data_IF_940823811559
#
_entry.id   IF_940823811559
#
_cell.length_a   1.000
_cell.length_b   1.000
_cell.length_c   1.000
_cell.angle_alpha   90.00
_cell.angle_beta   90.00
_cell.angle_gamma   90.00
#
_symmetry.space_group_name_H-M   'P 1'
#
loop_
_entity.id
_entity.type
_entity.pdbx_description
1 polymer ?
#
# COMPACT_ATOMS: atom_id res chain seq x y z
N UNK A 1 -40.00 20.56 -0.60
CA UNK A 1 -38.50 20.96 -1.28
C UNK A 1 -37.70 19.71 -0.79
N UNK A 2 -37.30 18.61 -1.19
CA UNK A 2 -36.01 17.34 -1.10
C UNK A 2 -34.71 18.16 -1.14
N UNK A 3 -34.17 18.31 -0.06
CA UNK A 3 -33.35 18.24 0.32
C UNK A 3 -32.25 17.16 -0.08
N UNK A 4 -31.40 16.73 -1.18
CA UNK A 4 -30.36 16.47 -1.46
C UNK A 4 -29.92 15.46 -0.34
N UNK A 5 -29.29 14.47 -0.02
CA UNK A 5 -28.33 13.88 1.36
C UNK A 5 -26.84 14.27 0.56
N UNK A 6 -26.96 15.04 1.82
CA UNK A 6 -24.85 15.41 1.83
C UNK A 6 -24.01 14.56 1.55
N UNK A 7 -23.68 14.82 -0.49
CA UNK A 7 -21.93 13.78 -0.62
C UNK A 7 -21.02 14.01 0.95
N UNK A 8 -21.54 13.12 1.32
CA UNK A 8 -20.84 12.08 2.48
C UNK A 8 -19.34 11.67 2.26
N UNK A 9 -18.41 12.42 2.37
CA UNK A 9 -17.35 11.81 1.70
C UNK A 9 -17.08 10.94 2.11
N UNK A 10 -16.45 9.63 1.63
CA UNK A 10 -15.84 8.58 2.19
C UNK A 10 -15.11 8.15 3.38
N UNK A 11 -15.09 7.56 4.16
CA UNK A 11 -14.45 7.85 5.33
C UNK A 11 -13.39 7.63 5.39
N UNK A 12 -12.49 7.73 6.38
CA UNK A 12 -10.47 7.98 6.45
C UNK A 12 -10.47 6.47 6.07
N UNK A 13 -9.38 6.45 5.17
CA UNK A 13 -8.71 4.90 5.38
C UNK A 13 -7.89 4.40 6.92
N UNK A 14 -8.29 2.94 6.94
CA UNK A 14 -7.72 2.36 8.25
C UNK A 14 -6.44 2.92 7.56
N UNK A 15 -5.73 2.89 9.19
CA UNK A 15 -4.11 3.14 9.66
C UNK A 15 -3.99 1.49 8.97
N UNK A 16 -2.25 1.57 8.19
CA UNK A 16 -1.71 0.22 7.95
C UNK A 16 -1.34 -0.57 9.46
N UNK A 17 -1.52 -1.69 9.38
CA UNK A 17 -1.00 -2.71 10.33
C UNK A 17 0.36 -3.08 10.47
N UNK A 18 0.97 -2.61 11.91
CA UNK A 18 2.57 -2.94 12.19
C UNK A 18 2.98 -3.70 12.79
N UNK A 19 3.98 -4.38 12.20
CA UNK A 19 4.14 -5.77 12.71
C UNK A 19 5.50 -6.15 13.21
N UNK A 20 5.71 -6.86 14.21
CA UNK A 20 7.36 -7.42 14.03
C UNK A 20 8.13 -6.17 14.72
N UNK A 21 9.49 -6.03 14.07
CA UNK A 21 10.19 -4.69 14.51
C UNK A 21 9.37 -3.38 13.95
N UNK A 22 8.31 -2.85 14.98
CA UNK A 22 7.77 -1.68 14.52
C UNK A 22 8.28 -0.41 14.20
N UNK A 23 9.84 -0.46 14.69
CA UNK A 23 10.41 0.95 14.78
C UNK A 23 10.76 0.95 12.95
N UNK A 24 11.56 -0.31 12.31
CA UNK A 24 11.76 -0.30 10.75
C UNK A 24 10.48 -0.43 9.88
N UNK A 25 9.43 -1.10 10.70
CA UNK A 25 8.16 -1.04 10.01
C UNK A 25 7.35 0.32 9.96
N UNK A 26 7.61 1.58 10.53
CA UNK A 26 7.18 3.00 10.75
C UNK A 26 8.29 3.62 9.84
N UNK A 27 9.55 3.13 9.74
CA UNK A 27 10.44 3.49 8.67
C UNK A 27 9.82 3.32 7.21
N UNK A 28 9.66 2.37 6.90
CA UNK A 28 9.24 1.68 5.76
C UNK A 28 7.91 2.44 5.44
N UNK A 29 6.92 2.75 6.09
CA UNK A 29 5.83 3.45 5.92
C UNK A 29 6.06 4.35 5.64
N UNK A 30 6.88 5.42 6.36
CA UNK A 30 6.98 6.48 5.76
C UNK A 30 7.91 6.80 4.46
N UNK A 31 8.43 6.02 4.03
CA UNK A 31 9.36 5.70 2.75
C UNK A 31 8.50 5.88 1.68
N UNK A 32 7.42 4.68 1.76
CA UNK A 32 6.09 4.62 1.15
C UNK A 32 5.49 6.06 0.60
N UNK A 33 5.46 6.66 1.31
CA UNK A 33 4.58 8.00 0.73
C UNK A 33 5.26 8.74 -0.67
N UNK A 34 6.69 7.95 -0.71
CA UNK A 34 6.88 8.62 -2.19
C UNK A 34 6.51 7.76 -3.24
N UNK A 35 5.65 6.97 -3.12
CA UNK A 35 4.90 6.42 -4.35
C UNK A 35 3.40 6.71 -4.50
N UNK A 36 3.07 6.92 -5.43
CA UNK A 36 1.84 8.28 -5.72
C UNK A 36 1.23 7.55 -6.81
N UNK A 37 -0.32 7.75 -6.54
CA UNK A 37 -1.38 7.26 -7.95
C UNK A 37 -0.72 8.46 -8.67
N UNK A 38 -1.10 7.77 -9.92
CA UNK A 38 -1.34 8.27 -11.13
C UNK A 38 -2.02 10.10 -10.98
N UNK A 39 -1.22 11.05 -12.00
CA UNK A 39 -1.52 12.00 -12.32
C UNK A 39 -1.75 12.62 -10.96
N UNK A 40 -1.07 13.25 -10.37
CA UNK A 40 -0.44 13.73 -8.88
C UNK A 40 -1.54 13.55 -7.54
N UNK A 41 -2.24 12.24 -8.13
CA UNK A 41 -3.08 11.69 -7.27
C UNK A 41 -2.50 11.54 -5.70
N UNK A 42 -2.76 11.13 -4.76
CA UNK A 42 -2.14 10.97 -3.10
C UNK A 42 -1.28 9.89 -3.18
N UNK A 43 -0.45 9.85 -2.29
CA UNK A 43 0.51 8.36 -2.05
C UNK A 43 -0.45 7.41 -1.53
N UNK A 44 0.28 6.33 -1.65
CA UNK A 44 -0.18 5.07 -1.44
C UNK A 44 -0.70 4.84 -0.06
N UNK A 45 -0.24 5.69 0.72
CA UNK A 45 -0.11 5.32 2.62
C UNK A 45 -1.67 6.14 2.79
N UNK A 46 -1.97 7.49 2.26
CA UNK A 46 -2.84 8.35 2.05
C UNK A 46 -4.12 7.99 1.43
N UNK A 47 -3.86 7.35 0.59
CA UNK A 47 -4.94 6.72 -0.28
C UNK A 47 -5.37 5.56 0.32
N UNK A 48 -4.91 4.49 1.62
CA UNK A 48 -5.28 3.47 2.03
C UNK A 48 -4.51 1.97 1.20
N UNK A 49 -3.83 1.76 0.42
CA UNK A 49 -3.54 1.55 -0.20
C UNK A 49 -2.69 0.33 0.69
N UNK A 50 -1.18 0.73 1.55
CA UNK A 50 -0.70 -0.03 2.54
C UNK A 50 -1.69 -0.14 3.33
N UNK A 51 -1.89 -1.84 3.58
CA UNK A 51 -2.80 -2.66 4.63
C UNK A 51 -1.90 -2.81 5.58
N UNK A 52 -0.76 -3.43 5.30
CA UNK A 52 -0.22 -4.23 6.42
C UNK A 52 1.56 -3.95 6.36
N UNK A 53 2.12 -3.67 7.32
CA UNK A 53 3.93 -3.78 6.71
C UNK A 53 4.38 -4.96 8.15
N UNK A 54 4.96 -6.24 7.78
CA UNK A 54 5.39 -6.95 8.72
C UNK A 54 7.02 -6.92 8.65
N UNK A 55 7.68 -7.16 9.75
CA UNK A 55 9.59 -7.16 9.73
C UNK A 55 9.13 -7.85 10.74
N UNK A 56 10.05 -9.00 10.44
CA UNK A 56 10.60 -10.37 10.66
C UNK A 56 12.18 -10.07 10.86
N UNK A 57 12.71 -11.02 11.76
CA UNK A 57 14.30 -11.18 12.05
C UNK A 57 14.65 -12.03 10.62
N UNK A 58 14.11 -12.09 9.62
CA UNK A 58 14.61 -12.65 8.33
C UNK A 58 13.79 -12.81 7.14
N UNK A 59 12.42 -11.95 7.15
CA UNK A 59 11.87 -11.84 6.26
C UNK A 59 10.99 -10.21 6.69
N UNK A 60 10.41 -9.81 5.19
CA UNK A 60 9.89 -8.72 5.13
C UNK A 60 8.36 -9.17 4.14
N UNK A 61 7.50 -8.54 4.89
CA UNK A 61 6.13 -8.49 4.41
C UNK A 61 5.62 -7.03 3.98
N UNK A 62 5.04 -6.82 2.97
CA UNK A 62 4.42 -5.86 2.43
C UNK A 62 2.96 -6.19 1.83
N UNK A 63 1.87 -5.80 3.03
CA UNK A 63 0.55 -6.26 2.05
C UNK A 63 -0.04 -4.91 1.05
N UNK A 64 -0.48 -4.71 0.18
CA UNK A 64 -1.46 -4.03 -1.03
C UNK A 64 -2.45 -4.37 -0.92
N UNK A 65 -4.02 -2.65 -1.26
CA UNK A 65 -4.54 -3.31 -1.35
C UNK A 65 -4.99 -2.33 -3.01
N UNK A 66 -4.58 -3.64 -4.10
CA UNK A 66 -4.76 -2.77 -5.40
C UNK A 66 -6.10 -2.40 -5.74
N UNK A 67 -7.31 -3.42 -5.50
CA UNK A 67 -8.26 -3.25 -5.51
C UNK A 67 -8.47 -3.90 -7.37
N UNK A 68 -10.18 -3.75 -7.74
CA UNK A 68 -9.79 -4.14 -8.87
C UNK A 68 -10.31 -3.28 -10.28
N UNK A 69 -8.86 -2.21 -10.24
CA UNK A 69 -8.77 -0.86 -11.58
C UNK A 69 -7.80 -2.13 -12.71
N UNK A 70 -7.64 -0.90 -13.58
CA UNK A 70 -6.64 -1.41 -14.85
C UNK A 70 -5.44 -2.13 -14.27
N UNK A 71 -5.55 -3.55 -14.40
CA UNK A 71 -4.58 -3.96 -13.90
C UNK A 71 -2.94 -3.44 -14.22
N UNK A 72 -2.70 -3.00 -14.98
CA UNK A 72 -1.57 -1.93 -15.54
C UNK A 72 -1.44 -0.97 -14.25
N UNK A 73 -1.76 -0.07 -13.60
CA UNK A 73 -1.69 0.51 -12.99
C UNK A 73 -1.26 -0.03 -11.75
N UNK A 74 -2.18 -1.18 -10.89
CA UNK A 74 -1.92 -2.02 -9.85
C UNK A 74 -0.65 -2.29 -9.80
N UNK A 75 -0.05 -3.23 -10.90
CA UNK A 75 1.30 -3.59 -10.97
C UNK A 75 2.53 -2.41 -10.81
N UNK A 76 2.09 -1.24 -11.71
CA UNK A 76 3.38 -0.44 -11.25
C UNK A 76 3.29 0.06 -9.88
N UNK A 77 2.28 0.37 -9.55
CA UNK A 77 2.46 0.66 -7.95
C UNK A 77 2.89 -0.49 -7.11
N UNK A 78 2.56 -1.92 -7.49
CA UNK A 78 3.22 -2.85 -6.59
C UNK A 78 4.37 -2.74 -6.87
N UNK A 79 5.19 -2.86 -8.05
CA UNK A 79 6.77 -2.55 -8.36
C UNK A 79 7.33 -1.47 -7.89
N UNK A 80 6.55 -0.37 -7.72
CA UNK A 80 7.55 0.68 -7.08
C UNK A 80 7.48 0.51 -5.27
N UNK A 81 6.61 0.51 -4.72
CA UNK A 81 6.64 -0.09 -3.91
C UNK A 81 7.25 -0.65 -2.84
N UNK A 82 7.54 -2.61 -3.84
CA UNK A 82 8.54 -3.36 -3.37
C UNK A 82 9.88 -3.01 -3.82
N UNK A 83 10.02 -1.90 -4.63
CA UNK A 83 11.37 -1.01 -4.92
C UNK A 83 12.06 -0.27 -3.78
N UNK A 84 10.72 0.34 -2.80
CA UNK A 84 11.40 1.61 -1.86
C UNK A 84 11.49 0.81 -0.80
N UNK A 85 10.58 -0.60 -0.36
CA UNK A 85 11.10 -1.49 0.75
C UNK A 85 11.88 -2.25 0.13
N UNK A 86 12.75 -2.45 -0.55
CA UNK A 86 13.67 -3.07 -1.30
C UNK A 86 15.22 -2.15 -0.82
N UNK A 87 15.12 -0.64 -1.12
CA UNK A 87 15.88 0.28 -0.93
C UNK A 87 15.93 0.67 1.01
N UNK A 88 14.57 0.56 1.54
CA UNK A 88 15.25 1.21 3.17
C UNK A 88 15.36 -0.52 3.99
N UNK A 89 15.21 -1.54 3.29
CA UNK A 89 15.49 -2.56 4.04
C UNK A 89 17.26 -3.36 3.54
N UNK A 90 17.30 -2.85 2.85
CA UNK A 90 18.64 -3.51 2.03
C UNK A 90 20.01 -3.37 3.42
N UNK A 91 19.93 -2.85 3.79
CA UNK A 91 21.04 -2.83 5.14
C UNK A 91 21.33 -4.01 5.50
N UNK A 92 19.75 -4.81 5.88
CA UNK A 92 18.84 -6.28 6.70
C UNK A 92 19.17 -7.16 6.39
N UNK A 93 19.64 -7.04 4.53
CA UNK A 93 19.72 -8.82 4.18
C UNK A 93 18.25 -9.37 4.28
N UNK A 94 17.09 -8.69 4.47
CA UNK A 94 16.06 -9.49 4.55
C UNK A 94 15.54 -9.87 3.05
N UNK A 95 14.64 -11.30 3.29
CA UNK A 95 14.02 -11.41 1.99
C UNK A 95 12.15 -10.81 2.13
N UNK A 96 12.26 -10.36 0.86
CA UNK A 96 11.53 -9.60 0.75
C UNK A 96 9.84 -10.12 0.05
N UNK A 97 8.73 -10.32 0.17
CA UNK A 97 7.83 -10.22 0.01
C UNK A 97 6.68 -9.61 -0.24
N UNK A 98 5.94 -9.04 -1.52
CA UNK A 98 4.81 -8.46 -1.58
C UNK A 98 3.53 -9.03 -1.73
N UNK A 99 2.63 -8.93 -0.97
CA UNK A 99 1.30 -9.50 -0.90
C UNK A 99 0.00 -8.40 -1.33
N UNK A 100 -1.01 -9.12 -1.89
CA UNK A 100 -2.31 -7.97 -2.29
C UNK A 100 -3.38 -8.62 -1.82
N UNK A 101 -4.07 -7.71 -1.45
CA UNK A 101 -5.28 -8.37 -0.82
C UNK A 101 -6.25 -8.89 -1.52
N UNK A 102 -7.21 -9.54 -2.27
CA UNK A 102 -7.37 -10.16 -3.67
C UNK A 102 -8.92 -9.23 -3.08
N UNK A 103 -9.12 -8.69 -3.61
CA UNK A 103 -10.72 -7.87 -3.53
C UNK A 103 -11.06 -8.00 -5.57
N UNK A 104 -12.01 -8.88 -5.67
CA UNK A 104 -12.45 -9.46 -6.76
C UNK A 104 -11.67 -9.66 -8.07
N UNK A 105 -11.65 -10.58 -8.77
CA UNK A 105 -10.83 -10.97 -9.90
C UNK A 105 -10.65 -9.72 -10.80
N UNK A 106 -9.73 -9.14 -11.29
CA UNK A 106 -9.16 -8.65 -12.91
C UNK A 106 -10.45 -8.98 -13.93
N UNK A 107 -11.18 -8.13 -14.50
CA UNK A 107 -12.13 -9.02 -15.62
C UNK A 107 -11.08 -8.69 -16.71
N UNK A 108 -10.92 -9.88 -16.91
CA UNK A 108 -10.42 -9.69 -18.60
C UNK A 108 -10.82 -9.25 -19.72
N UNK A 109 -10.74 -8.18 -20.43
CA UNK A 109 -11.53 -7.31 -21.37
C UNK A 109 -10.39 -6.87 -22.01
#
# INVERSE_FOLDING_TARGET
>A
MRTAPADLAPPPPEPPRLGGNAAIAAQVLEALRTVRERGDGPDIVSSGRVHAIEVGPDEAVLILRLGGGRCGSAQVLAELAFDVMRQQLAPLDLDLYLRHEHSGGCPNH
#
